data_IF_754200259594
#
_entry.id   IF_754200259594
#
_cell.length_a   1.000
_cell.length_b   1.000
_cell.length_c   1.000
_cell.angle_alpha   90.00
_cell.angle_beta   90.00
_cell.angle_gamma   90.00
#
_symmetry.space_group_name_H-M   'P 1'
#
loop_
_entity.id
_entity.type
_entity.pdbx_description
1 polymer ?
#
# COMPACT_ATOMS: atom_id res chain seq x y z
N UNK A 1 6.96 14.49 -14.43
CA UNK A 1 7.15 14.94 -13.02
C UNK A 1 6.46 15.95 -12.96
N UNK A 2 6.02 16.49 -12.13
CA UNK A 2 5.20 17.26 -11.28
C UNK A 2 5.44 18.74 -11.03
N UNK A 3 7.27 18.91 -11.88
CA UNK A 3 7.79 20.05 -12.08
C UNK A 3 8.66 20.46 -13.56
N UNK A 4 8.32 18.77 -14.76
CA UNK A 4 8.99 18.93 -15.97
C UNK A 4 10.36 18.53 -15.66
N UNK A 5 10.86 18.55 -15.00
CA UNK A 5 12.27 18.44 -14.67
C UNK A 5 12.64 16.67 -14.86
N UNK A 6 12.85 16.40 -16.01
CA UNK A 6 13.55 15.18 -15.86
C UNK A 6 14.36 14.33 -15.39
N UNK A 7 14.34 13.03 -14.27
CA UNK A 7 15.21 12.80 -13.42
C UNK A 7 16.43 11.78 -14.18
N UNK A 8 17.65 12.24 -14.48
CA UNK A 8 19.05 11.73 -14.76
C UNK A 8 18.92 10.01 -14.52
N UNK A 9 19.05 9.47 -15.40
CA UNK A 9 19.18 7.91 -15.81
C UNK A 9 19.74 7.34 -14.89
N UNK A 10 20.65 8.18 -14.48
CA UNK A 10 21.71 7.07 -13.50
C UNK A 10 21.15 6.67 -11.47
N UNK A 11 20.21 7.84 -11.34
CA UNK A 11 19.31 8.28 -10.42
C UNK A 11 18.11 6.91 -10.32
N UNK A 12 17.90 6.55 -11.26
CA UNK A 12 16.99 5.45 -12.12
C UNK A 12 17.24 4.41 -11.96
N UNK A 13 19.14 3.68 -12.52
CA UNK A 13 19.28 3.04 -12.37
C UNK A 13 20.33 2.19 -10.59
N UNK A 14 20.47 3.47 -9.95
CA UNK A 14 21.09 3.10 -8.81
C UNK A 14 19.99 2.50 -7.73
N UNK A 15 18.57 3.57 -7.84
CA UNK A 15 17.27 3.20 -6.92
C UNK A 15 16.58 2.04 -7.28
N UNK A 16 16.92 1.24 -8.68
CA UNK A 16 16.56 -0.13 -9.20
C UNK A 16 17.60 -0.93 -8.47
N UNK A 17 19.06 -1.02 -8.77
CA UNK A 17 19.65 -1.79 -7.69
C UNK A 17 19.79 -1.76 -6.48
N UNK A 18 19.15 -0.65 -5.83
CA UNK A 18 19.34 -0.63 -4.66
C UNK A 18 17.99 -1.24 -3.99
N UNK A 19 16.90 -1.23 -4.90
CA UNK A 19 15.16 -1.60 -4.61
C UNK A 19 15.58 -3.70 -4.32
N UNK A 20 16.18 -3.91 -5.54
CA UNK A 20 16.60 -5.39 -5.84
C UNK A 20 17.64 -5.62 -4.95
N UNK A 21 18.45 -5.00 -3.89
CA UNK A 21 19.38 -5.26 -3.25
C UNK A 21 18.46 -5.49 -1.74
N UNK A 22 18.01 -4.47 -1.58
CA UNK A 22 16.80 -4.41 -0.33
C UNK A 22 15.92 -5.09 -0.13
N UNK A 23 14.72 -5.83 -1.24
CA UNK A 23 13.85 -6.56 -1.48
C UNK A 23 13.95 -8.02 -1.30
N UNK A 24 13.27 -8.70 -0.44
CA UNK A 24 13.61 -10.18 0.00
C UNK A 24 12.40 -11.11 -1.33
N UNK A 25 12.57 -11.87 -1.35
CA UNK A 25 11.84 -13.53 -2.15
C UNK A 25 10.19 -13.12 -1.68
N UNK A 26 10.07 -12.74 -0.43
CA UNK A 26 8.45 -12.70 -0.05
C UNK A 26 8.35 -11.39 -0.36
N UNK A 27 8.93 -10.56 -0.81
CA UNK A 27 8.12 -9.26 -1.28
C UNK A 27 8.45 -8.15 -0.36
N UNK A 28 8.71 -8.68 0.69
CA UNK A 28 9.12 -7.54 1.93
C UNK A 28 10.72 -6.53 1.70
N UNK A 29 10.49 -5.29 2.16
CA UNK A 29 11.74 -4.52 1.58
C UNK A 29 12.95 -4.36 3.23
N UNK A 30 14.13 -3.99 2.98
CA UNK A 30 15.06 -4.57 4.45
C UNK A 30 15.00 -3.03 4.52
N UNK A 31 16.35 -3.05 5.49
CA UNK A 31 16.81 -1.61 5.96
C UNK A 31 18.08 -1.63 5.25
N UNK A 32 18.99 -2.23 5.26
CA UNK A 32 20.42 -2.12 4.98
C UNK A 32 20.77 -3.34 3.87
N UNK A 33 19.64 -4.51 3.55
CA UNK A 33 19.48 -5.59 2.67
C UNK A 33 18.59 -6.17 2.37
N UNK A 34 17.82 -7.15 1.96
CA UNK A 34 16.74 -8.11 2.13
C UNK A 34 16.13 -8.51 2.95
N UNK A 35 17.17 -8.70 4.01
CA UNK A 35 16.72 -9.80 5.42
C UNK A 35 17.02 -8.92 6.47
N UNK A 36 17.50 -8.10 6.56
CA UNK A 36 17.49 -6.77 7.66
C UNK A 36 16.45 -6.08 8.06
N UNK A 37 15.68 -6.54 9.37
CA UNK A 37 14.63 -5.29 9.47
C UNK A 37 13.21 -5.04 8.38
N UNK A 38 13.20 -5.82 7.71
CA UNK A 38 12.12 -5.63 6.50
C UNK A 38 10.72 -5.88 7.27
N UNK A 39 9.62 -4.77 6.83
CA UNK A 39 8.54 -3.85 7.75
C UNK A 39 7.88 -3.89 6.85
N UNK A 40 6.35 -3.49 7.34
CA UNK A 40 5.46 -3.25 6.31
C UNK A 40 5.89 -1.70 5.83
N UNK A 41 6.24 -0.62 6.58
CA UNK A 41 6.58 0.59 6.41
C UNK A 41 7.59 0.80 5.20
N UNK A 42 8.45 0.20 5.31
CA UNK A 42 9.46 0.34 4.38
C UNK A 42 8.89 -0.04 2.88
N UNK A 43 8.64 -1.70 3.36
CA UNK A 43 7.48 -2.03 2.03
C UNK A 43 6.93 -1.09 1.19
N UNK A 44 6.30 -0.49 1.93
CA UNK A 44 5.47 0.79 1.54
C UNK A 44 5.93 1.71 0.90
N UNK A 45 7.09 2.62 1.65
CA UNK A 45 7.85 3.34 1.36
C UNK A 45 8.91 3.00 -0.02
N UNK A 46 8.78 1.67 -0.21
CA UNK A 46 9.40 1.00 -1.48
C UNK A 46 8.37 1.29 -2.88
N UNK A 47 7.63 0.72 -2.35
CA UNK A 47 6.60 1.29 -3.46
C UNK A 47 6.26 2.32 -4.02
N UNK A 48 6.23 3.58 -3.32
CA UNK A 48 6.14 4.44 -3.82
C UNK A 48 7.13 5.21 -4.37
N UNK A 49 8.60 4.57 -4.02
CA UNK A 49 9.75 4.71 -4.89
C UNK A 49 9.32 3.84 -6.92
N UNK A 50 9.17 2.73 -5.81
CA UNK A 50 8.56 1.92 -7.76
C UNK A 50 7.85 2.79 -8.22
N UNK A 51 6.79 3.27 -7.62
CA UNK A 51 5.79 4.18 -8.92
C UNK A 51 6.55 5.38 -9.19
N UNK A 52 7.42 5.94 -8.56
CA UNK A 52 8.27 6.99 -9.02
C UNK A 52 9.43 6.76 -10.33
N UNK A 53 9.82 5.41 -10.30
CA UNK A 53 10.46 5.06 -11.53
C UNK A 53 9.68 4.34 -12.34
N UNK A 54 7.92 4.59 -12.40
CA UNK A 54 7.10 4.11 -13.66
C UNK A 54 6.82 2.62 -13.24
N UNK A 55 7.20 1.46 -12.06
CA UNK A 55 7.36 0.37 -12.10
C UNK A 55 5.69 0.14 -11.85
N UNK A 56 5.09 -1.16 -12.41
CA UNK A 56 3.69 -1.81 -12.75
C UNK A 56 3.97 -2.67 -12.32
N UNK A 57 2.19 -2.89 -11.76
CA UNK A 57 1.83 -4.56 -11.30
C UNK A 57 1.52 -5.26 -12.62
N UNK A 58 1.99 -6.76 -12.49
CA UNK A 58 1.49 -7.42 -13.77
C UNK A 58 3.11 -7.80 -14.49
N UNK A 59 3.74 -6.59 -14.51
CA UNK A 59 5.61 -6.72 -14.84
C UNK A 59 6.63 -6.85 -14.12
N UNK A 60 7.79 -7.30 -14.86
CA UNK A 60 8.77 -7.77 -14.10
C UNK A 60 9.64 -6.43 -14.82
N UNK A 61 9.46 -5.25 -13.56
CA UNK A 61 10.10 -4.15 -14.19
C UNK A 61 11.45 -3.94 -14.00
N UNK A 62 12.54 -4.69 -13.27
CA UNK A 62 13.73 -4.55 -13.69
C UNK A 62 14.19 -6.20 -13.39
N UNK A 63 14.39 -6.24 -15.18
CA UNK A 63 15.17 -7.69 -15.17
C UNK A 63 15.78 -8.24 -15.08
N UNK A 64 16.33 -9.14 -14.42
CA UNK A 64 17.02 -9.53 -13.71
C UNK A 64 17.00 -9.44 -12.09
N UNK A 65 16.08 -8.68 -11.78
CA UNK A 65 15.82 -9.03 -10.56
C UNK A 65 15.71 -10.11 -9.34
N UNK A 66 15.94 -9.95 -8.35
CA UNK A 66 16.10 -11.23 -7.61
C UNK A 66 14.50 -11.64 -7.44
N UNK A 67 13.68 -10.50 -7.78
CA UNK A 67 11.73 -10.89 -7.19
C UNK A 67 11.15 -10.24 -8.47
N UNK A 68 10.74 -11.53 -9.50
CA UNK A 68 10.03 -10.71 -10.48
C UNK A 68 8.87 -10.50 -9.86
N UNK A 69 7.98 -9.52 -10.34
CA UNK A 69 6.87 -8.82 -10.30
C UNK A 69 7.24 -8.49 -9.23
N UNK A 70 7.90 -7.21 -8.83
CA UNK A 70 8.71 -6.41 -7.76
C UNK A 70 7.30 -5.77 -6.52
N UNK A 71 6.47 -5.63 -7.20
CA UNK A 71 5.33 -4.65 -6.92
C UNK A 71 4.81 -5.56 -6.62
N UNK A 72 4.28 -6.57 -7.53
CA UNK A 72 2.66 -7.37 -6.91
C UNK A 72 3.44 -8.10 -5.82
N UNK A 73 4.83 -8.15 -5.56
CA UNK A 73 5.67 -9.16 -4.02
C UNK A 73 5.23 -8.32 -3.02
N UNK A 74 5.71 -7.04 -3.76
CA UNK A 74 5.68 -5.92 -2.54
C UNK A 74 4.54 -6.00 -1.71
N UNK A 75 2.72 -6.19 -3.13
CA UNK A 75 2.15 -5.69 -2.36
C UNK A 75 1.49 -6.70 -1.20
N UNK A 76 1.60 -8.26 -2.53
CA UNK A 76 1.58 -9.15 -1.16
C UNK A 76 2.13 -9.34 0.23
N UNK A 77 3.27 -9.10 0.36
CA UNK A 77 3.71 -8.89 1.51
C UNK A 77 3.00 -7.79 2.26
N UNK A 78 2.84 -7.21 1.98
CA UNK A 78 1.55 -5.51 2.90
C UNK A 78 0.11 -6.37 3.52
N UNK A 79 -0.20 -7.09 2.10
CA UNK A 79 -1.29 -8.01 2.19
C UNK A 79 -1.18 -8.80 3.42
N UNK A 80 -0.29 -9.81 3.18
CA UNK A 80 0.25 -10.72 4.10
C UNK A 80 0.25 -10.53 5.74
N UNK A 81 0.40 -9.51 5.98
CA UNK A 81 0.47 -8.76 7.31
C UNK A 81 -0.14 -8.04 7.86
N UNK A 82 -1.32 -7.66 6.79
CA UNK A 82 -2.70 -6.66 7.26
C UNK A 82 -2.53 -6.14 8.59
N UNK A 83 -3.08 -7.73 9.08
CA UNK A 83 -3.87 -7.51 10.67
C UNK A 83 -2.42 -7.75 11.86
N UNK A 84 -0.94 -8.27 11.36
CA UNK A 84 -0.18 -8.36 12.05
C UNK A 84 0.05 -6.84 12.84
N UNK A 85 -0.94 -6.47 13.65
CA UNK A 85 -0.37 -5.16 14.46
C UNK A 85 0.67 -5.53 15.04
N UNK A 86 1.22 -4.24 15.58
CA UNK A 86 3.01 -4.47 16.37
C UNK A 86 2.28 -5.13 17.38
N UNK A 87 2.47 -6.09 18.44
CA UNK A 87 2.31 -6.51 19.86
C UNK A 87 4.27 -6.51 19.97
N UNK A 88 4.50 -5.02 20.08
CA UNK A 88 5.71 -4.57 20.29
C UNK A 88 6.96 -5.59 19.16
N UNK A 89 6.58 -4.89 17.95
CA UNK A 89 7.17 -5.45 16.93
C UNK A 89 6.78 -4.61 15.42
N UNK A 90 7.72 -4.11 14.77
CA UNK A 90 7.72 -3.29 13.83
C UNK A 90 7.48 -3.82 12.37
N UNK A 91 6.90 -5.46 12.51
CA UNK A 91 6.34 -5.72 11.64
C UNK A 91 5.07 -5.87 11.09
N UNK A 92 4.06 -5.07 11.85
CA UNK A 92 2.85 -5.39 11.32
C UNK A 92 2.03 -3.79 10.44
N UNK A 93 1.31 -3.79 10.07
CA UNK A 93 0.34 -2.29 9.67
C UNK A 93 -0.63 -1.94 10.78
N UNK A 94 -1.49 -2.42 10.95
CA UNK A 94 -2.72 -2.13 11.77
C UNK A 94 -2.13 -2.21 13.32
N UNK A 95 -2.65 -0.56 14.27
CA UNK A 95 -1.95 -0.35 15.12
C UNK A 95 -0.38 0.43 14.82
N UNK A 96 -0.11 0.58 13.99
CA UNK A 96 1.41 1.12 13.88
C UNK A 96 1.13 2.41 12.94
N UNK A 97 0.81 3.74 13.56
CA UNK A 97 0.48 4.84 12.53
C UNK A 97 1.48 4.87 11.08
N UNK A 98 2.53 4.73 11.82
CA UNK A 98 3.95 5.21 11.00
C UNK A 98 3.69 4.28 9.85
N UNK A 99 3.12 2.74 9.94
CA UNK A 99 3.01 2.10 8.48
C UNK A 99 1.49 2.46 8.13
N UNK A 100 0.98 2.63 8.91
CA UNK A 100 -1.02 2.81 8.24
C UNK A 100 -0.48 3.85 6.87
N UNK A 101 0.17 5.00 7.70
CA UNK A 101 0.14 6.25 6.79
C UNK A 101 1.21 5.77 5.52
N UNK A 102 2.45 5.30 5.89
CA UNK A 102 2.98 4.93 4.61
C UNK A 102 2.44 3.61 3.66
N UNK A 103 1.23 2.69 4.28
CA UNK A 103 0.70 1.60 3.17
C UNK A 103 -0.33 2.96 2.66
N UNK A 104 -0.97 3.64 3.15
CA UNK A 104 -1.92 4.47 2.15
C UNK A 104 -1.76 5.33 1.14
N UNK A 105 -0.44 5.62 1.41
CA UNK A 105 0.24 6.48 0.39
C UNK A 105 1.04 5.75 -0.41
N UNK A 106 1.47 4.61 -0.61
CA UNK A 106 1.52 3.20 -1.44
C UNK A 106 0.27 2.83 -1.92
N UNK A 107 -0.84 2.19 -1.47
CA UNK A 107 -1.82 2.52 -1.92
C UNK A 107 -2.57 2.93 -2.79
N UNK A 108 -2.16 4.47 -2.53
CA UNK A 108 -3.05 5.70 -3.37
C UNK A 108 -2.27 6.03 -4.75
N UNK A 109 -0.95 5.79 -4.58
CA UNK A 109 -0.27 5.81 -5.63
C UNK A 109 -0.49 4.67 -7.01
N UNK A 110 -0.50 3.70 -6.52
CA UNK A 110 -0.89 2.31 -7.26
C UNK A 110 -2.31 2.27 -7.69
N UNK A 111 -3.66 3.60 -7.22
CA UNK A 111 -4.80 3.41 -7.92
C UNK A 111 -5.43 2.38 -6.85
N UNK A 112 -5.07 1.88 -5.66
CA UNK A 112 -5.85 1.27 -5.00
C UNK A 112 -6.99 1.68 -4.13
N UNK A 113 -7.36 3.10 -4.30
CA UNK A 113 -8.18 3.91 -3.80
C UNK A 113 -9.19 4.38 -4.73
N UNK A 114 -10.50 5.04 -4.41
CA UNK A 114 -11.74 5.62 -5.49
C UNK A 114 -12.37 5.92 -4.64
N UNK A 115 -13.57 6.99 -5.60
CA UNK A 115 -14.62 7.38 -5.03
C UNK A 115 -15.66 6.70 -5.38
N UNK A 116 -16.31 6.49 -4.45
CA UNK A 116 -17.78 5.69 -4.99
C UNK A 116 -19.24 6.19 -5.17
N UNK A 117 -19.57 6.24 -5.98
CA UNK A 117 -20.77 7.39 -5.87
C UNK A 117 -21.74 6.14 -5.59
N UNK A 118 -22.89 7.05 -4.13
CA UNK A 118 -23.41 6.30 -3.70
C UNK A 118 -25.12 6.24 -3.97
N UNK A 119 -24.93 5.95 -5.54
CA UNK A 119 -26.14 5.84 -6.09
C UNK A 119 -27.05 7.13 -6.57
N UNK A 120 -26.14 8.69 -6.37
CA UNK A 120 -26.40 10.12 -6.96
C UNK A 120 -25.67 10.20 -7.87
N UNK A 121 -25.47 10.03 -8.57
CA UNK A 121 -24.98 10.49 -10.20
C UNK A 121 -24.83 11.83 -10.26
N UNK A 122 -23.67 12.67 -10.34
CA UNK A 122 -23.40 13.92 -10.19
C UNK A 122 -24.03 14.73 -8.74
N UNK A 123 -24.14 14.46 -7.22
CA UNK A 123 -23.74 14.96 -6.65
C UNK A 123 -22.92 14.22 -5.61
N UNK A 124 -21.62 15.20 -5.16
CA UNK A 124 -20.20 14.73 -4.58
C UNK A 124 -20.39 14.92 -3.10
N UNK A 125 -21.69 15.35 -2.79
CA UNK A 125 -21.84 15.39 -0.88
C UNK A 125 -22.08 14.01 -0.47
N UNK A 126 -22.88 12.88 -0.97
CA UNK A 126 -22.57 11.59 -0.28
C UNK A 126 -21.49 10.68 -1.15
N UNK A 127 -20.95 11.17 -1.82
CA UNK A 127 -19.66 10.18 -2.42
C UNK A 127 -18.78 9.87 -1.15
N UNK A 128 -17.82 8.79 -1.11
CA UNK A 128 -17.17 8.75 -0.31
C UNK A 128 -16.04 7.73 -0.91
N UNK A 129 -14.95 7.82 0.11
CA UNK A 129 -13.57 7.07 -0.11
C UNK A 129 -13.70 5.65 -0.03
N UNK A 130 -13.13 4.90 -0.78
CA UNK A 130 -13.30 3.30 -0.93
C UNK A 130 -11.64 2.82 -1.24
N UNK A 131 -11.46 1.51 -0.37
CA UNK A 131 -9.66 0.90 -0.71
C UNK A 131 -10.57 -0.45 -1.70
N UNK A 132 -9.52 -1.07 -2.50
CA UNK A 132 -9.64 -2.07 -3.40
C UNK A 132 -8.51 -2.74 -3.26
N UNK A 133 -8.63 -4.03 -3.73
CA UNK A 133 -7.30 -4.87 -3.71
C UNK A 133 -5.92 -5.32 -3.08
N UNK A 134 -6.96 -5.21 -1.62
CA UNK A 134 -5.91 -5.81 -0.55
C UNK A 134 -6.95 -6.98 0.20
N UNK A 135 -6.69 -8.27 0.11
CA UNK A 135 -7.95 -9.69 0.24
C UNK A 135 -7.68 -9.82 1.53
N UNK A 136 -6.93 -8.99 2.14
CA UNK A 136 -6.67 -9.48 4.09
C UNK A 136 -7.35 -8.44 4.89
N UNK A 137 -7.90 -7.35 3.99
CA UNK A 137 -8.20 -6.28 4.75
C UNK A 137 -10.02 -7.08 4.90
N UNK A 138 -10.19 -6.61 6.50
CA UNK A 138 -11.29 -6.96 6.66
C UNK A 138 -12.46 -6.83 5.22
N UNK A 139 -13.15 -7.55 4.84
CA UNK A 139 -13.91 -7.44 4.00
C UNK A 139 -13.57 -7.35 2.31
N UNK A 140 -12.51 -8.04 2.12
CA UNK A 140 -12.19 -8.73 1.32
C UNK A 140 -12.50 -8.11 -0.21
N UNK A 141 -12.66 -6.67 -0.62
CA UNK A 141 -13.07 -5.86 -1.54
C UNK A 141 -12.74 -6.27 -3.00
N UNK A 142 -13.75 -7.03 -4.19
CA UNK A 142 -13.38 -6.70 -5.30
C UNK A 142 -14.30 -5.61 -6.03
N UNK A 143 -13.14 -5.05 -6.72
CA UNK A 143 -13.53 -3.87 -7.45
C UNK A 143 -15.00 -4.47 -8.44
N UNK A 144 -15.85 -3.29 -8.13
CA UNK A 144 -17.61 -3.44 -9.08
C UNK A 144 -18.13 -4.00 -7.66
N UNK A 145 -17.89 -4.67 -6.24
CA UNK A 145 -19.12 -4.77 -5.12
C UNK A 145 -19.90 -3.64 -5.11
N UNK A 146 -21.40 -3.66 -4.98
CA UNK A 146 -22.33 -2.98 -4.45
C UNK A 146 -21.81 -2.53 -2.82
N UNK A 147 -21.66 -1.18 -2.11
CA UNK A 147 -21.33 -0.92 -1.04
C UNK A 147 -22.84 -0.26 -0.43
N UNK A 148 -23.44 -1.33 0.39
CA UNK A 148 -24.61 -0.83 1.14
C UNK A 148 -24.14 0.23 2.17
N UNK A 149 -24.68 0.94 2.65
CA UNK A 149 -24.24 1.77 3.69
C UNK A 149 -23.43 1.55 4.78
N UNK A 150 -21.71 2.02 5.06
CA UNK A 150 -21.04 1.59 5.93
C UNK A 150 -21.57 1.12 7.07
N UNK A 151 -21.45 -0.08 7.59
CA UNK A 151 -21.85 -0.40 9.03
C UNK A 151 -19.86 -1.10 9.01
N UNK A 152 -19.50 -0.61 10.48
CA UNK A 152 -17.61 -0.71 10.79
C UNK A 152 -17.32 -1.98 10.15
N UNK A 153 -17.90 -2.95 10.31
CA UNK A 153 -17.69 -4.33 9.57
C UNK A 153 -17.13 -4.91 8.37
N UNK A 154 -17.68 -4.09 7.45
CA UNK A 154 -18.13 -5.06 5.84
C UNK A 154 -16.82 -3.96 5.00
N UNK A 155 -16.19 -2.97 5.33
CA UNK A 155 -15.54 -2.40 4.76
C UNK A 155 -14.14 -2.41 4.22
N UNK A 156 -13.90 -2.02 2.83
CA UNK A 156 -12.17 -2.26 2.22
C UNK A 156 -11.44 -1.55 3.25
N UNK A 157 -10.02 -1.54 2.61
CA UNK A 157 -9.24 -1.05 3.55
C UNK A 157 -8.92 -0.17 4.26
N UNK A 158 -9.47 1.11 3.52
CA UNK A 158 -9.57 2.84 3.69
C UNK A 158 -10.34 2.69 4.46
N UNK A 159 -11.73 1.90 5.09
CA UNK A 159 -12.57 2.12 5.94
C UNK A 159 -12.01 1.47 7.28
N UNK A 160 -12.02 0.35 6.86
CA UNK A 160 -10.86 -0.59 8.34
C UNK A 160 -9.78 0.48 8.80
N UNK A 161 -8.87 1.21 8.26
CA UNK A 161 -7.80 2.38 8.71
C UNK A 161 -8.54 3.61 9.33
N UNK A 162 -9.63 4.35 9.08
CA UNK A 162 -10.92 5.19 9.62
C UNK A 162 -11.47 4.39 11.06
N UNK A 163 -11.87 2.91 10.66
CA UNK A 163 -12.73 2.52 12.04
C UNK A 163 -11.45 2.24 13.06
N UNK A 164 -10.52 2.13 13.05
CA UNK A 164 -9.00 1.86 13.50
C UNK A 164 -8.53 3.24 14.07
N UNK A 165 -8.64 4.07 13.43
CA UNK A 165 -8.67 5.47 13.97
C UNK A 165 -9.37 6.23 14.64
N UNK A 166 -10.80 5.86 14.20
CA UNK A 166 -11.32 6.17 15.38
C UNK A 166 -11.64 5.65 16.69
N UNK A 167 -11.72 4.35 16.69
CA UNK A 167 -12.00 3.74 17.52
C UNK A 167 -10.51 3.99 18.76
N UNK A 168 -9.60 4.31 18.29
CA UNK A 168 -8.19 4.34 18.96
C UNK A 168 -8.45 5.76 19.13
N UNK A 169 -8.63 6.57 19.20
CA UNK A 169 -9.01 8.49 19.76
C UNK A 169 -9.04 8.03 20.65
N UNK A 170 -7.97 8.71 22.07
CA UNK A 170 -8.31 8.89 23.28
C UNK A 170 -9.42 10.13 23.41
N UNK A 171 -10.40 9.66 24.15
CA UNK A 171 -11.46 10.67 24.72
C UNK A 171 -10.74 11.55 25.90
N UNK A 172 -10.26 12.15 25.58
CA UNK A 172 -9.28 13.41 26.55
C UNK A 172 -10.90 14.34 26.69
#
# INVERSE_FOLDING_TARGET
DAWGLGRPNYVNNELAMWLDYTQNADGGVGYTNDSTYKNVSKTAGALVEMAAMGYSEGVNNYPGAKVGNEVDAALSFINSRWNNGPSGTWYGNLNHPYAMWAVYKALQVYGKMGTHDNGTPGDPTDDFLIGFGMSNAPGGFTIGQDWGPKTSSTGDWFSHYCDFLVNNQNSD
#
